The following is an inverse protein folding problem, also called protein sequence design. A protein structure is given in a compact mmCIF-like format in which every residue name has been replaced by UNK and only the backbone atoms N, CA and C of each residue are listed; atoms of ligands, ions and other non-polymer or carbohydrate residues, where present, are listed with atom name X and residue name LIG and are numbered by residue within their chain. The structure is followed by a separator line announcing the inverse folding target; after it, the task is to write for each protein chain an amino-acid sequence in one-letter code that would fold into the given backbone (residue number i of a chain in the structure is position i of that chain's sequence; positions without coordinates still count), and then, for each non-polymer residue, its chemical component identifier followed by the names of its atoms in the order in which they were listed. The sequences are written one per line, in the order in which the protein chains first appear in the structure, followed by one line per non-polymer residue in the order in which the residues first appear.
data_IF_356831256121
#
_entry.id   IF_356831256121
#
_cell.length_a   1.000
_cell.length_b   1.000
_cell.length_c   1.000
_cell.angle_alpha   90.00
_cell.angle_beta   90.00
_cell.angle_gamma   90.00
#
_symmetry.space_group_name_H-M   'P 1'
#
loop_
_entity.id
_entity.type
_entity.pdbx_description
1 polymer ?
#
# COMPACT_ATOMS: atom_id res chain seq x y z
N UNK A 1 16.11 7.19 7.37
CA UNK A 1 14.71 6.71 6.62
C UNK A 1 14.12 5.13 6.64
N UNK A 2 13.49 5.04 6.66
CA UNK A 2 12.97 3.88 6.42
C UNK A 2 11.65 3.88 5.22
N UNK A 3 11.18 2.72 5.24
CA UNK A 3 9.82 2.44 3.87
C UNK A 3 9.30 1.79 4.48
N UNK A 4 7.62 1.94 4.46
CA UNK A 4 7.03 1.15 4.65
C UNK A 4 6.05 0.31 3.52
N UNK A 5 6.13 -1.10 3.46
CA UNK A 5 5.93 -1.65 2.23
C UNK A 5 5.02 -2.57 2.20
N UNK A 6 3.61 -2.10 1.12
CA UNK A 6 2.67 -2.97 0.81
C UNK A 6 2.79 -3.39 -0.26
N UNK A 7 2.36 -5.05 -0.12
CA UNK A 7 2.65 -5.84 -1.54
C UNK A 7 1.12 -5.77 -1.35
N UNK A 8 -0.02 -5.88 -2.67
CA UNK A 8 -0.78 -6.37 -2.82
C UNK A 8 -0.75 -7.47 -4.29
N UNK A 9 -1.83 -8.40 -3.85
CA UNK A 9 -1.99 -9.28 -5.50
C UNK A 9 -3.65 -8.74 -5.43
N UNK A 10 -4.01 -8.81 -6.63
CA UNK A 10 -5.65 -8.51 -6.95
C UNK A 10 -5.74 -9.06 -7.91
N UNK A 11 -6.93 -9.91 -7.75
CA UNK A 11 -7.77 -10.23 -8.92
C UNK A 11 -7.81 -9.66 -10.45
N UNK A 12 -7.12 -10.21 -11.28
CA UNK A 12 -6.76 -9.91 -12.33
C UNK A 12 -7.68 -8.76 -13.36
N UNK A 13 -8.67 -9.51 -13.00
CA UNK A 13 -10.32 -8.74 -13.52
C UNK A 13 -10.48 -7.28 -12.94
N UNK A 14 -10.24 -7.06 -12.08
CA UNK A 14 -10.37 -5.62 -10.88
C UNK A 14 -9.13 -5.16 -11.03
N UNK A 15 -7.74 -5.37 -11.73
CA UNK A 15 -6.12 -4.60 -11.76
C UNK A 15 -6.27 -2.71 -11.82
N UNK A 16 -7.38 -3.14 -12.83
CA UNK A 16 -7.49 -1.77 -13.75
C UNK A 16 -8.29 -0.64 -12.89
N UNK A 17 -9.25 -1.00 -12.15
CA UNK A 17 -10.18 -0.36 -11.39
C UNK A 17 -9.51 -0.25 -10.33
N UNK A 18 -8.78 -1.61 -9.19
CA UNK A 18 -7.93 -0.69 -8.59
C UNK A 18 -6.57 -0.41 -8.45
N UNK A 19 -5.94 -0.39 -9.46
CA UNK A 19 -5.14 1.25 -10.34
C UNK A 19 -5.49 2.30 -9.74
N UNK A 20 -6.72 2.44 -10.57
CA UNK A 20 -7.07 4.28 -10.69
C UNK A 20 -7.76 4.08 -8.98
N UNK A 21 -8.42 3.54 -8.61
CA UNK A 21 -8.61 3.76 -6.75
C UNK A 21 -7.20 4.13 -6.48
N UNK A 22 -6.51 2.75 -6.32
CA UNK A 22 -5.13 3.25 -5.52
C UNK A 22 -4.61 4.75 -5.50
N UNK A 23 -4.14 4.93 -6.99
CA UNK A 23 -3.69 6.11 -7.56
C UNK A 23 -4.57 7.58 -7.18
N UNK A 24 -5.43 7.69 -7.06
CA UNK A 24 -6.63 8.43 -7.32
C UNK A 24 -7.12 9.18 -5.67
N UNK A 25 -6.77 7.84 -4.88
CA UNK A 25 -7.73 7.93 -3.92
C UNK A 25 -7.25 7.30 -2.57
N UNK A 26 -6.50 5.93 -3.05
CA UNK A 26 -6.13 5.25 -1.30
C UNK A 26 -4.83 6.04 -1.07
N UNK A 27 -3.57 5.88 -1.95
CA UNK A 27 -2.61 6.59 -1.85
C UNK A 27 -2.83 7.85 -1.41
N UNK A 28 -3.41 9.42 -2.10
CA UNK A 28 -3.18 10.19 -1.79
C UNK A 28 -3.68 10.41 -0.15
N UNK A 29 -4.71 9.64 0.37
CA UNK A 29 -5.16 9.56 1.76
C UNK A 29 -4.33 9.12 2.68
N UNK A 30 -3.94 8.19 2.05
CA UNK A 30 -2.59 7.65 3.23
C UNK A 30 -1.68 9.14 3.15
N UNK A 31 -0.84 9.65 1.99
CA UNK A 31 -0.04 10.62 2.18
C UNK A 31 -0.72 11.84 3.04
N UNK A 32 -2.07 12.46 2.78
CA UNK A 32 -2.85 13.21 3.36
C UNK A 32 -2.27 13.03 5.32
N UNK A 33 -2.17 11.99 5.33
CA UNK A 33 -1.77 11.74 7.24
C UNK A 33 -0.56 12.46 7.88
N UNK A 34 0.15 12.30 6.95
CA UNK A 34 1.18 13.68 7.20
C UNK A 34 2.50 12.38 7.86
N UNK A 35 2.28 11.50 7.93
CA UNK A 35 2.91 10.56 8.37
C UNK A 35 4.06 9.98 7.17
N UNK A 36 4.13 10.08 6.29
CA UNK A 36 5.20 9.92 4.81
C UNK A 36 5.12 10.84 3.86
N UNK A 37 6.23 10.96 3.43
CA UNK A 37 6.66 11.61 2.91
C UNK A 37 6.52 11.91 0.97
N UNK A 38 6.81 10.76 0.81
CA UNK A 38 6.42 10.33 -0.34
C UNK A 38 6.06 8.56 -1.00
N UNK A 39 5.83 8.28 -1.98
CA UNK A 39 5.52 7.07 -2.15
C UNK A 39 6.05 6.89 -3.73
N UNK A 40 6.02 5.28 -3.97
CA UNK A 40 6.78 4.54 -5.20
C UNK A 40 5.45 3.16 -5.78
N UNK A 41 4.93 3.69 -6.50
CA UNK A 41 4.18 2.24 -6.93
C UNK A 41 4.81 1.52 -8.06
N UNK A 42 5.25 0.18 -7.72
CA UNK A 42 5.29 -0.71 -8.28
C UNK A 42 5.07 -2.01 -8.74
N UNK A 43 4.75 -2.65 -10.20
CA UNK A 43 4.17 -3.73 -10.45
C UNK A 43 5.54 -4.81 -10.08
N UNK A 44 5.05 -5.62 -9.61
CA UNK A 44 5.60 -6.75 -8.99
C UNK A 44 5.93 -7.64 -10.40
N UNK A 45 7.04 -7.48 -11.19
CA UNK A 45 6.98 -8.27 -12.50
C UNK A 45 7.85 -10.13 -12.60
N UNK A 46 8.18 -10.13 -11.03
CA UNK A 46 8.40 -11.65 -11.12
C UNK A 46 6.82 -12.86 -10.08
N UNK A 47 6.28 -11.86 -10.12
CA UNK A 47 5.10 -12.73 -9.39
C UNK A 47 4.29 -12.64 -10.38
N UNK A 48 3.69 -12.52 -11.66
CA UNK A 48 3.03 -12.22 -12.25
C UNK A 48 2.78 -13.78 -12.83
N UNK A 49 1.07 -14.09 -12.86
CA UNK A 49 0.04 -15.09 -12.93
C UNK A 49 -1.06 -14.80 -13.65
N UNK A 50 -1.73 -15.93 -13.83
CA UNK A 50 -2.83 -15.96 -14.95
C UNK A 50 -3.66 -15.05 -14.72
N UNK A 51 -4.22 -15.22 -13.21
CA UNK A 51 -5.90 -14.56 -12.02
C UNK A 51 -5.24 -13.77 -11.44
N UNK A 52 -3.98 -13.20 -10.55
CA UNK A 52 -4.02 -12.15 -10.45
C UNK A 52 -2.84 -11.25 -11.00
N UNK A 53 -2.92 -10.14 -10.14
CA UNK A 53 -1.86 -9.02 -10.43
C UNK A 53 -1.18 -8.78 -9.22
N UNK A 54 0.30 -8.41 -8.96
CA UNK A 54 0.87 -8.13 -8.19
C UNK A 54 1.43 -6.64 -7.80
N UNK A 55 1.42 -6.18 -6.97
CA UNK A 55 1.79 -4.71 -6.86
C UNK A 55 2.56 -4.73 -5.38
N UNK A 56 3.35 -3.54 -5.76
CA UNK A 56 4.11 -3.17 -4.38
C UNK A 56 4.40 -1.76 -4.25
N UNK A 57 3.62 -0.77 -2.95
CA UNK A 57 3.98 0.39 -2.82
C UNK A 57 4.54 0.70 -1.61
N UNK A 58 5.53 1.92 -1.85
CA UNK A 58 6.38 1.95 -0.75
C UNK A 58 6.38 3.17 -0.37
N UNK A 59 6.03 3.64 1.00
CA UNK A 59 6.20 4.48 1.91
C UNK A 59 7.15 5.33 2.34
N UNK A 60 7.80 6.45 1.89
CA UNK A 60 8.66 6.73 2.80
C UNK A 60 8.65 7.81 4.10
N UNK A 61 9.26 7.29 5.34
CA UNK A 61 9.33 7.92 6.40
C UNK A 61 10.22 8.17 7.06
N UNK A 62 10.74 9.69 8.22
CA UNK A 62 11.99 9.71 8.66
C UNK A 62 11.98 9.05 10.15
N UNK A 63 10.98 9.03 11.05
CA UNK A 63 11.11 8.28 12.10
C UNK A 63 10.95 7.33 12.40
N UNK A 64 10.42 6.72 13.63
CA UNK A 64 9.67 5.22 13.75
C UNK A 64 8.24 5.88 14.58
N UNK A 65 8.71 7.01 15.26
CA UNK A 65 7.00 7.46 15.68
C UNK A 65 6.33 8.09 14.56
N UNK A 66 6.57 8.07 13.58
CA UNK A 66 5.99 8.66 12.11
C UNK A 66 4.76 7.32 11.97
N UNK A 67 5.64 5.91 11.78
CA UNK A 67 4.88 4.77 11.12
C UNK A 67 3.87 4.35 12.48
N UNK A 68 4.38 4.69 13.91
CA UNK A 68 3.68 4.41 14.86
C UNK A 68 2.59 5.28 15.05
N UNK A 69 2.89 6.55 14.31
CA UNK A 69 1.46 7.20 14.47
C UNK A 69 0.78 6.83 13.41
N UNK A 70 0.99 6.20 12.39
CA UNK A 70 -0.06 6.13 11.20
C UNK A 70 -0.92 4.47 11.42
N UNK A 71 0.29 3.38 12.62
CA UNK A 71 -0.82 2.77 12.84
C UNK A 71 -1.78 2.70 13.75
N UNK A 72 -1.40 3.73 15.00
CA UNK A 72 -2.47 3.77 15.98
C UNK A 72 -3.40 4.63 15.64
N UNK A 73 -3.41 5.53 14.62
CA UNK A 73 -4.61 6.03 14.35
C UNK A 73 -5.09 6.19 12.86
N UNK A 74 -4.69 5.76 12.02
CA UNK A 74 -5.17 5.65 10.26
C UNK A 74 -4.84 4.51 9.76
N UNK A 75 -4.24 3.41 10.16
CA UNK A 75 -4.07 2.51 9.22
C UNK A 75 -5.21 1.99 9.38
N UNK A 76 -6.02 1.51 10.87
CA UNK A 76 -7.22 0.35 10.76
C UNK A 76 -8.54 1.20 9.70
N UNK A 77 -8.86 2.29 9.82
CA UNK A 77 -9.47 2.77 8.88
C UNK A 77 -9.25 2.83 7.38
N UNK A 78 -8.07 3.30 7.11
CA UNK A 78 -7.54 2.73 6.08
C UNK A 78 -7.76 1.60 4.74
N UNK A 79 -7.08 0.37 5.85
CA UNK A 79 -7.07 -0.82 5.44
C UNK A 79 -8.40 -0.95 5.53
N UNK A 80 -9.61 -0.59 6.18
CA UNK A 80 -10.53 -1.46 6.29
C UNK A 80 -12.00 -0.80 4.76
N UNK A 81 -11.32 0.64 4.60
CA UNK A 81 -11.40 0.98 3.36
C UNK A 81 -11.43 0.21 1.82
N UNK A 82 -10.15 -0.07 1.93
CA UNK A 82 -9.51 -1.40 0.88
C UNK A 82 -10.39 -2.44 1.18
N UNK A 83 -10.38 -2.99 2.43
CA UNK A 83 -10.98 -4.22 2.07
C UNK A 83 -12.63 -4.19 2.16
N UNK A 84 -13.17 -3.23 2.34
CA UNK A 84 -14.42 -3.40 2.09
C UNK A 84 -15.25 -3.37 0.67
N UNK A 85 -14.04 -2.30 0.00
CA UNK A 85 -13.89 -2.04 -1.64
C UNK A 85 -13.56 -3.33 -2.38
N UNK A 86 -12.69 -4.00 -1.83
CA UNK A 86 -11.76 -5.30 -3.35
C UNK A 86 -12.16 -6.24 -2.29
N UNK A 87 -13.23 -6.73 -1.60
CA UNK A 87 -13.53 -7.40 -0.23
C UNK A 87 -13.31 -9.28 -1.28
N UNK A 88 -12.43 -10.13 -0.76
CA UNK A 88 -12.37 -11.42 -0.74
C UNK A 88 -11.55 -11.52 -2.68
N UNK A 89 -10.97 -10.20 -2.84
CA UNK A 89 -10.60 -10.26 -4.36
C UNK A 89 -8.97 -9.69 -3.98
N UNK A 90 -8.13 -9.56 -3.07
CA UNK A 90 -7.01 -9.42 -2.85
C UNK A 90 -6.46 -10.03 -1.61
N UNK A 91 -4.43 -10.15 -1.48
CA UNK A 91 -4.16 -10.51 -0.84
C UNK A 91 -3.22 -9.68 -0.37
N UNK A 92 -3.01 -8.85 1.29
CA UNK A 92 -1.94 -8.19 1.05
C UNK A 92 -0.87 -8.15 2.29
N UNK A 93 0.03 -8.20 2.07
CA UNK A 93 1.31 -8.31 2.94
C UNK A 93 2.54 -7.16 3.41
N UNK A 94 2.60 -6.81 4.47
CA UNK A 94 3.30 -5.54 5.09
C UNK A 94 4.42 -5.76 5.50
N UNK A 95 5.04 -4.89 5.31
CA UNK A 95 6.97 -4.89 6.07
C UNK A 95 7.36 -3.48 6.49
N UNK A 96 7.58 -3.38 7.37
CA UNK A 96 8.62 -1.86 7.71
C UNK A 96 10.37 -2.08 7.05
N UNK A 97 10.59 -1.50 6.64
CA UNK A 97 12.11 -1.26 6.25
C UNK A 97 13.15 -0.27 6.53
N UNK A 98 13.68 -0.32 6.99
CA UNK A 98 15.40 0.84 6.97
C UNK A 98 16.31 0.71 6.03
N UNK A 99 16.22 1.86 5.66
CA UNK A 99 17.43 2.29 4.45
C UNK A 99 18.30 2.31 5.23
N UNK A 100 19.51 0.69 4.88
CA UNK A 100 20.92 0.98 5.07
C UNK A 100 21.71 1.80 4.03
N UNK A 101 21.48 1.77 3.07
CA UNK A 101 22.41 2.30 2.14
C UNK A 101 21.74 3.22 1.09
#
# INVERSE_FOLDING_TARGET
MYIYSVTISIDKELEKEWLEWMINKHIPEVLSTGCFKDYKLFQVFSAMAEDLATYNVQYTFERVEDIEKYQKEFASALQKEHKDKFEGKFVATRTVLKIIV
#
